data_IF_945397961821
#
_entry.id   IF_945397961821
#
_cell.length_a   1.000
_cell.length_b   1.000
_cell.length_c   1.000
_cell.angle_alpha   90.00
_cell.angle_beta   90.00
_cell.angle_gamma   90.00
#
_symmetry.space_group_name_H-M   'P 1'
#
loop_
_entity.id
_entity.type
_entity.pdbx_description
1 polymer ?
#
# COMPACT_ATOMS: atom_id res chain seq x y z
N UNK A 1 -23.45 13.34 -7.37
CA UNK A 1 -23.11 12.68 -5.62
C UNK A 1 -22.24 12.03 -6.02
N UNK A 2 -20.58 12.49 -4.90
CA UNK A 2 -19.69 11.02 -5.38
C UNK A 2 -19.08 11.01 -3.51
N UNK A 3 -19.53 10.39 -2.72
CA UNK A 3 -19.97 10.27 -1.37
C UNK A 3 -18.60 9.62 -0.46
N UNK A 4 -17.66 9.27 -1.54
CA UNK A 4 -16.63 7.92 -1.09
C UNK A 4 -15.00 9.48 -1.05
N UNK A 5 -15.51 10.22 -0.87
CA UNK A 5 -14.14 11.70 -0.61
C UNK A 5 -13.48 11.27 0.57
N UNK A 6 -12.86 10.23 1.01
CA UNK A 6 -11.62 10.02 2.01
C UNK A 6 -12.37 10.21 3.57
N UNK A 7 -13.08 9.37 4.18
CA UNK A 7 -12.90 9.25 5.55
C UNK A 7 -11.84 9.42 5.86
N UNK A 8 -11.52 10.41 6.71
CA UNK A 8 -10.25 10.43 7.40
C UNK A 8 -10.12 9.27 8.64
N UNK A 9 -9.66 8.53 8.91
CA UNK A 9 -9.34 7.70 9.88
C UNK A 9 -9.44 8.27 11.30
N UNK A 10 -10.25 7.06 11.60
CA UNK A 10 -10.77 7.41 13.24
C UNK A 10 -9.07 7.05 13.61
N UNK A 11 -9.09 7.36 15.68
CA UNK A 11 -8.27 7.18 16.15
C UNK A 11 -8.74 6.11 16.64
N UNK A 12 -9.38 5.11 16.75
CA UNK A 12 -9.96 3.38 16.78
C UNK A 12 -8.87 3.21 15.86
N UNK A 13 -9.22 3.13 13.91
CA UNK A 13 -9.14 2.61 13.42
C UNK A 13 -6.98 2.88 13.35
N UNK A 14 -6.99 4.17 13.35
CA UNK A 14 -5.28 4.06 13.86
C UNK A 14 -4.43 3.10 14.93
N UNK A 15 -5.38 2.65 15.86
CA UNK A 15 -4.78 1.83 16.96
C UNK A 15 -5.16 0.43 16.66
N UNK A 16 -6.46 0.05 15.73
CA UNK A 16 -6.23 -1.17 15.61
C UNK A 16 -5.30 -1.45 14.42
N UNK A 17 -4.78 -0.55 13.55
CA UNK A 17 -3.74 -0.71 12.53
C UNK A 17 -2.26 -0.78 13.50
N UNK A 18 -2.14 0.04 13.93
CA UNK A 18 -1.31 -0.05 15.15
C UNK A 18 -0.70 -1.82 15.94
N UNK A 19 -1.60 -1.50 16.38
CA UNK A 19 -1.55 -3.40 16.84
C UNK A 19 -1.99 -4.26 15.78
N UNK A 20 -2.20 -4.43 14.91
CA UNK A 20 -2.19 -5.10 13.92
C UNK A 20 -0.22 -5.46 13.59
N UNK A 21 0.08 -4.01 13.13
CA UNK A 21 1.52 -4.21 12.73
C UNK A 21 2.03 -4.75 13.92
N UNK A 22 2.20 -4.10 14.80
CA UNK A 22 3.07 -4.89 16.59
C UNK A 22 2.58 -6.17 16.81
N UNK A 23 1.51 -6.76 15.89
CA UNK A 23 1.50 -8.34 16.23
C UNK A 23 2.15 -9.14 14.59
N UNK A 24 2.73 -8.17 13.96
CA UNK A 24 3.47 -8.82 12.33
C UNK A 24 4.72 -9.47 12.77
N UNK A 25 5.00 -11.05 12.15
CA UNK A 25 6.36 -11.37 11.80
C UNK A 25 7.07 -10.88 10.76
N UNK A 26 7.92 -10.98 10.99
CA UNK A 26 9.05 -10.28 10.00
C UNK A 26 8.38 -11.06 8.40
N UNK A 27 8.25 -12.39 8.59
CA UNK A 27 7.97 -13.19 7.01
C UNK A 27 6.25 -12.75 7.15
N UNK A 28 5.39 -11.98 8.00
CA UNK A 28 4.20 -11.34 7.50
C UNK A 28 4.72 -9.56 6.87
N UNK A 29 5.36 -9.49 7.15
CA UNK A 29 6.29 -8.05 6.72
C UNK A 29 7.05 -7.92 5.05
N UNK A 30 7.72 -9.05 5.35
CA UNK A 30 8.46 -9.41 3.92
C UNK A 30 6.82 -9.66 2.97
N UNK A 31 6.34 -10.53 3.33
CA UNK A 31 4.81 -10.63 2.61
C UNK A 31 4.30 -9.55 1.90
N UNK A 32 3.73 -8.51 2.87
CA UNK A 32 3.24 -7.52 2.83
C UNK A 32 4.38 -6.77 1.88
N UNK A 33 5.10 -6.29 1.88
CA UNK A 33 6.46 -5.46 1.19
C UNK A 33 6.64 -6.60 -0.50
N UNK A 34 6.74 -7.27 -0.32
CA UNK A 34 6.90 -8.58 -2.08
C UNK A 34 5.20 -8.13 -2.80
N UNK A 35 4.27 -8.11 -1.69
CA UNK A 35 2.91 -8.03 -2.40
C UNK A 35 3.01 -6.66 -2.85
N UNK A 36 2.94 -5.81 -2.15
CA UNK A 36 3.10 -4.21 -2.33
C UNK A 36 4.09 -4.16 -3.80
N UNK A 37 5.47 -4.53 -3.53
CA UNK A 37 5.94 -4.25 -5.04
C UNK A 37 5.83 -5.46 -6.20
N UNK A 38 5.05 -6.24 -5.95
CA UNK A 38 4.38 -6.60 -7.58
C UNK A 38 3.31 -6.05 -8.06
N UNK A 39 2.90 -5.63 -6.96
CA UNK A 39 1.45 -4.57 -7.75
C UNK A 39 1.96 -3.41 -8.22
N UNK A 40 3.07 -2.57 -7.58
CA UNK A 40 3.67 -1.21 -8.44
C UNK A 40 4.57 -2.14 -9.76
N UNK A 41 5.23 -2.59 -9.50
CA UNK A 41 5.62 -3.61 -10.92
C UNK A 41 4.51 -4.04 -12.01
N UNK A 42 3.44 -4.37 -11.72
CA UNK A 42 2.90 -4.81 -13.13
C UNK A 42 2.41 -3.26 -13.39
N UNK A 43 1.89 -1.98 -12.90
CA UNK A 43 1.70 -0.32 -13.09
C UNK A 43 2.52 -0.47 -13.65
N UNK A 44 3.90 -0.67 -13.36
CA UNK A 44 5.00 -0.10 -13.91
C UNK A 44 4.99 -0.59 -15.03
N UNK A 45 4.99 -1.78 -15.71
CA UNK A 45 4.76 -2.47 -16.69
C UNK A 45 4.21 -2.34 -17.53
N UNK A 46 3.00 -2.16 -16.94
CA UNK A 46 1.59 -1.24 -18.33
C UNK A 46 2.05 0.08 -18.50
N UNK A 47 2.69 0.79 -17.61
CA UNK A 47 2.65 2.12 -18.10
C UNK A 47 4.02 2.48 -19.27
N UNK A 48 4.97 1.66 -18.82
CA UNK A 48 6.16 1.68 -19.71
C UNK A 48 5.58 1.09 -21.00
N UNK A 49 4.65 0.05 -21.40
CA UNK A 49 4.46 -0.34 -22.49
C UNK A 49 3.32 0.74 -23.13
N UNK A 50 3.10 1.33 -22.19
CA UNK A 50 1.91 2.86 -22.90
C UNK A 50 2.99 3.92 -23.20
N UNK A 51 4.17 4.04 -23.05
CA UNK A 51 5.44 5.17 -23.39
C UNK A 51 6.01 5.69 -22.38
N UNK A 52 5.14 5.47 -20.97
CA UNK A 52 4.80 6.70 -19.73
C UNK A 52 5.33 5.73 -18.54
N UNK A 53 7.11 5.32 -18.76
CA UNK A 53 7.69 5.12 -17.48
C UNK A 53 8.15 5.49 -16.50
N UNK A 54 7.81 4.88 -15.42
CA UNK A 54 7.86 5.63 -13.94
C UNK A 54 9.50 5.53 -13.80
N UNK A 55 9.57 6.84 -12.89
CA UNK A 55 10.93 6.79 -12.73
C UNK A 55 11.01 5.98 -10.75
N UNK A 56 12.13 5.83 -10.50
CA UNK A 56 12.74 5.29 -9.55
C UNK A 56 11.76 5.78 -8.12
N UNK A 57 11.92 7.23 -7.82
CA UNK A 57 11.33 7.93 -7.37
C UNK A 57 9.37 7.44 -6.61
N UNK A 58 9.45 7.70 -8.32
CA UNK A 58 7.67 7.65 -8.26
C UNK A 58 7.24 6.17 -7.74
N UNK A 59 7.78 4.86 -8.63
CA UNK A 59 7.95 3.41 -7.60
C UNK A 59 8.12 3.27 -6.68
N UNK A 60 8.76 4.29 -5.73
CA UNK A 60 9.32 3.97 -4.58
C UNK A 60 7.90 4.62 -3.89
N UNK A 61 7.42 5.50 -3.95
CA UNK A 61 6.23 6.33 -3.48
C UNK A 61 5.20 5.29 -3.79
N UNK A 62 4.96 4.71 -4.62
CA UNK A 62 3.91 4.03 -5.03
C UNK A 62 3.71 2.78 -4.07
N UNK A 63 5.30 2.01 -4.02
CA UNK A 63 5.15 1.03 -3.23
C UNK A 63 4.72 1.36 -1.41
N UNK A 64 5.80 2.56 -1.02
CA UNK A 64 5.09 2.67 0.09
C UNK A 64 3.77 3.03 0.11
N UNK A 65 3.05 3.60 -0.93
CA UNK A 65 1.70 3.67 -0.48
C UNK A 65 0.33 2.50 -0.42
N UNK A 66 1.79 1.33 -1.38
CA UNK A 66 0.68 0.05 -1.32
C UNK A 66 0.62 -0.70 0.22
N UNK A 67 1.97 -0.63 0.45
CA UNK A 67 1.99 -1.14 1.75
C UNK A 67 1.13 -0.42 2.89
N UNK A 68 0.78 0.88 2.84
CA UNK A 68 0.30 1.54 4.04
C UNK A 68 -0.94 1.12 3.67
N UNK A 69 -1.47 1.30 2.43
CA UNK A 69 -2.99 0.38 1.71
C UNK A 69 -3.23 -1.09 2.00
N UNK A 70 -2.25 -1.74 2.25
CA UNK A 70 -2.48 -3.14 2.58
C UNK A 70 -2.34 -3.32 3.98
N UNK A 71 -1.41 -2.84 4.92
CA UNK A 71 -1.87 -2.45 6.33
C UNK A 71 -3.24 -2.10 7.02
N UNK A 72 -3.60 -1.17 6.31
CA UNK A 72 -5.55 -0.58 6.30
C UNK A 72 -6.35 -1.69 6.06
N UNK A 73 -6.09 -2.28 4.94
CA UNK A 73 -6.83 -3.38 4.32
C UNK A 73 -6.83 -4.34 5.33
N UNK A 74 -6.17 -4.48 6.30
CA UNK A 74 -6.10 -6.45 6.99
C UNK A 74 -5.67 -5.66 8.23
N UNK A 75 -6.09 -4.87 8.83
CA UNK A 75 -6.27 -4.50 10.06
C UNK A 75 -7.75 -3.87 10.36
N UNK A 76 -8.57 -4.23 9.58
CA UNK A 76 -10.17 -3.69 9.34
C UNK A 76 -11.07 -2.49 9.24
#
# INVERSE_FOLDING_TARGET
MNENAGAMPTPAHEELVRRYIESLSSDDIEAIMKQAELRVQHMAHGLFLAGKPLNHDAESSLVAKAIVRELNRRAG
#
